data_IF_067713000758
#
_entry.id   IF_067713000758
#
_cell.length_a   1.000
_cell.length_b   1.000
_cell.length_c   1.000
_cell.angle_alpha   90.00
_cell.angle_beta   90.00
_cell.angle_gamma   90.00
#
_symmetry.space_group_name_H-M   'P 1'
#
loop_
_entity.id
_entity.type
_entity.pdbx_description
1 polymer ?
#
# COMPACT_ATOMS: atom_id res chain seq x y z
N UNK A 1 3.29 16.84 10.48
CA UNK A 1 3.52 15.72 10.23
C UNK A 1 4.43 15.72 8.80
N UNK A 2 5.64 14.99 8.56
CA UNK A 2 6.37 15.01 8.19
C UNK A 2 6.35 14.56 6.77
N UNK A 3 5.70 15.28 5.88
CA UNK A 3 5.68 14.36 4.35
C UNK A 3 7.35 14.87 3.62
N UNK A 4 8.12 13.99 4.40
CA UNK A 4 9.04 13.38 3.77
C UNK A 4 9.00 13.07 2.51
N UNK A 5 8.67 13.63 1.52
CA UNK A 5 9.19 12.91 -0.60
C UNK A 5 10.63 12.47 -0.61
N UNK A 6 10.85 11.45 0.03
CA UNK A 6 11.67 10.57 -0.02
C UNK A 6 11.31 9.42 -1.64
N UNK A 7 12.01 9.37 -2.60
CA UNK A 7 12.15 8.61 -3.04
C UNK A 7 12.16 6.98 -2.46
N UNK A 8 11.08 6.65 -2.07
CA UNK A 8 10.98 5.40 -2.07
C UNK A 8 11.13 4.42 -2.98
N UNK A 9 12.27 3.76 -3.51
CA UNK A 9 12.45 2.92 -4.40
C UNK A 9 11.86 2.02 -3.48
N UNK A 10 10.84 0.91 -3.60
CA UNK A 10 10.59 -0.06 -3.06
C UNK A 10 10.73 -0.84 -4.21
N UNK A 11 11.49 -1.91 -3.55
CA UNK A 11 11.95 -3.27 -4.90
C UNK A 11 11.47 -4.39 -4.53
N UNK A 12 10.72 -5.02 -5.82
CA UNK A 12 9.93 -6.38 -5.50
C UNK A 12 10.97 -7.65 -5.78
N UNK A 13 10.63 -8.57 -4.83
CA UNK A 13 11.63 -9.63 -5.24
C UNK A 13 10.82 -11.01 -5.36
N UNK A 14 11.20 -11.81 -6.05
CA UNK A 14 10.56 -12.66 -5.64
C UNK A 14 11.81 -14.00 -5.22
N UNK A 15 11.60 -14.65 -3.96
CA UNK A 15 12.61 -15.22 -2.98
C UNK A 15 11.79 -16.68 -2.59
N UNK A 16 12.43 -18.02 -2.91
CA UNK A 16 12.26 -18.91 -1.82
C UNK A 16 11.90 -18.84 -0.21
N UNK A 17 11.04 -19.43 -0.26
CA UNK A 17 10.55 -18.98 1.48
C UNK A 17 11.70 -20.23 2.34
N UNK A 18 12.48 -20.70 2.17
CA UNK A 18 13.54 -21.32 2.83
C UNK A 18 14.16 -19.86 3.22
N UNK A 19 14.69 -18.88 2.21
CA UNK A 19 15.59 -17.68 2.02
C UNK A 19 15.12 -16.72 2.72
N UNK A 20 13.83 -16.25 3.02
CA UNK A 20 13.15 -15.32 3.55
C UNK A 20 14.06 -14.77 5.06
N UNK A 21 14.13 -15.48 5.82
CA UNK A 21 14.84 -15.62 7.82
C UNK A 21 15.78 -14.16 6.39
N UNK A 22 16.55 -15.15 5.97
CA UNK A 22 18.04 -14.58 5.98
C UNK A 22 18.05 -13.45 5.37
N UNK A 23 16.89 -13.19 4.21
CA UNK A 23 16.38 -11.46 3.50
C UNK A 23 16.37 -10.82 4.95
N UNK A 24 15.21 -11.19 5.41
CA UNK A 24 14.99 -10.18 6.94
C UNK A 24 15.88 -9.58 7.45
N UNK A 25 16.88 -10.72 7.59
CA UNK A 25 18.17 -10.25 8.81
C UNK A 25 19.09 -9.54 8.09
N UNK A 26 19.39 -9.07 6.98
CA UNK A 26 20.55 -8.95 5.81
C UNK A 26 19.59 -7.39 6.20
N UNK A 27 18.16 -7.17 5.75
CA UNK A 27 17.39 -5.75 5.17
C UNK A 27 17.52 -5.50 6.86
N UNK A 28 17.41 -5.93 8.04
CA UNK A 28 17.75 -5.62 9.19
C UNK A 28 19.11 -4.62 9.52
N UNK A 29 19.63 -5.57 9.16
CA UNK A 29 21.68 -4.75 9.01
C UNK A 29 21.46 -4.01 8.21
N UNK A 30 20.93 -3.49 7.28
CA UNK A 30 20.68 -2.49 6.21
C UNK A 30 20.31 -1.41 6.30
N UNK A 31 19.17 -1.44 7.69
CA UNK A 31 18.24 -0.86 7.75
C UNK A 31 17.21 -0.26 6.94
N UNK A 32 16.75 -1.34 6.37
CA UNK A 32 15.53 -1.54 5.34
C UNK A 32 14.86 -2.26 6.05
N UNK A 33 13.81 -1.80 5.19
CA UNK A 33 12.37 -2.90 6.39
C UNK A 33 12.02 -3.94 5.06
N UNK A 34 11.42 -5.32 5.36
CA UNK A 34 11.58 -6.05 4.18
C UNK A 34 9.78 -6.68 5.17
N UNK A 35 9.10 -6.95 4.02
CA UNK A 35 8.20 -7.19 4.28
C UNK A 35 7.32 -7.84 3.21
N UNK A 36 6.26 -9.15 3.68
CA UNK A 36 6.05 -10.22 2.42
C UNK A 36 4.64 -9.55 2.11
N UNK A 37 4.12 -9.69 0.72
CA UNK A 37 3.06 -9.45 0.00
C UNK A 37 2.06 -9.32 1.06
N UNK A 38 1.58 -10.59 1.45
CA UNK A 38 0.27 -10.88 2.29
C UNK A 38 0.71 -9.79 3.88
N UNK A 39 1.34 -9.54 4.41
CA UNK A 39 2.11 -8.51 5.15
C UNK A 39 1.69 -7.15 4.78
N UNK A 40 2.12 -6.65 3.86
CA UNK A 40 1.22 -5.03 3.13
C UNK A 40 0.73 -5.49 3.02
N UNK A 41 -0.47 -6.60 2.59
CA UNK A 41 -2.17 -6.68 1.97
C UNK A 41 -2.66 -5.82 3.63
N UNK A 42 -2.27 -6.87 4.45
CA UNK A 42 -3.04 -6.90 5.72
C UNK A 42 -2.88 -5.44 6.30
N UNK A 43 -1.31 -4.50 6.47
CA UNK A 43 -1.33 -3.52 6.82
C UNK A 43 -2.44 -2.56 6.11
N UNK A 44 -2.38 -2.99 4.56
CA UNK A 44 -3.58 -1.96 3.97
C UNK A 44 -5.05 -2.13 4.38
N UNK A 45 -5.38 -3.25 4.61
CA UNK A 45 -6.43 -3.36 5.21
C UNK A 45 -6.64 -2.96 6.71
N UNK A 46 -6.06 -3.12 7.19
CA UNK A 46 -5.62 -2.14 8.45
C UNK A 46 -5.92 -0.74 8.49
N UNK A 47 -5.03 -0.07 7.69
CA UNK A 47 -5.15 1.61 7.47
C UNK A 47 -6.35 1.98 6.70
N UNK A 48 -7.63 1.25 6.20
CA UNK A 48 -8.10 1.88 5.51
C UNK A 48 -9.29 2.13 6.56
N UNK A 49 -9.86 3.54 6.10
CA UNK A 49 -11.08 3.88 6.95
C UNK A 49 -12.29 3.71 7.06
N UNK A 50 -12.28 3.01 8.58
CA UNK A 50 -13.70 2.26 8.81
C UNK A 50 -15.02 2.90 9.06
N UNK A 51 -14.61 4.35 9.21
CA UNK A 51 -16.25 5.21 9.04
C UNK A 51 -16.00 6.21 7.32
N UNK A 52 -16.48 5.90 6.63
CA UNK A 52 -16.51 6.45 5.76
C UNK A 52 -17.43 7.80 5.60
N UNK A 53 -17.66 8.49 5.64
CA UNK A 53 -18.64 9.48 5.61
C UNK A 53 -19.14 9.64 4.11
N UNK A 54 -19.22 8.72 2.99
CA UNK A 54 -19.70 9.01 1.53
C UNK A 54 -21.14 7.98 1.64
N UNK A 55 -22.23 8.74 0.83
CA UNK A 55 -23.30 8.70 0.54
C UNK A 55 -23.40 7.85 -0.64
N UNK A 56 -24.47 7.12 -0.73
CA UNK A 56 -23.79 6.36 -2.50
C UNK A 56 -24.21 7.57 -3.33
N UNK A 57 -24.97 8.41 -3.03
CA UNK A 57 -25.49 9.51 -4.20
C UNK A 57 -23.80 10.38 -4.41
N UNK A 58 -23.34 10.18 -3.65
CA UNK A 58 -21.59 10.71 -3.48
C UNK A 58 -20.52 10.06 -4.31
N UNK A 59 -20.91 8.50 -4.17
CA UNK A 59 -20.10 7.57 -5.12
C UNK A 59 -20.69 7.57 -6.68
N UNK A 60 -22.04 7.77 -6.85
CA UNK A 60 -22.57 7.65 -7.68
C UNK A 60 -21.93 9.21 -8.88
N UNK A 61 -22.05 10.37 -8.06
CA UNK A 61 -21.78 11.60 -8.55
C UNK A 61 -20.53 11.34 -9.07
N UNK A 62 -19.20 10.69 -8.41
CA UNK A 62 -17.83 10.72 -8.73
C UNK A 62 -17.69 10.05 -10.53
N UNK A 63 -18.35 8.81 -10.02
CA UNK A 63 -18.31 7.69 -11.16
C UNK A 63 -19.17 8.16 -12.00
N UNK A 64 -20.50 8.62 -12.07
CA UNK A 64 -20.87 9.79 -13.60
C UNK A 64 -20.29 11.05 -13.97
N UNK A 65 -19.53 11.70 -13.15
CA UNK A 65 -18.82 12.90 -13.58
C UNK A 65 -17.41 11.50 -14.12
N UNK A 66 -16.50 11.18 -13.85
CA UNK A 66 -15.75 10.24 -14.80
C UNK A 66 -16.00 9.34 -15.58
N UNK A 67 -17.45 8.89 -15.91
CA UNK A 67 -17.40 8.15 -17.17
C UNK A 67 -18.12 9.14 -17.82
N UNK A 68 -19.09 9.95 -17.53
CA UNK A 68 -20.12 10.85 -18.32
C UNK A 68 -19.98 12.75 -18.69
N UNK A 69 -18.51 13.03 -17.87
CA UNK A 69 -18.07 14.13 -17.90
C UNK A 69 -17.05 15.00 -18.99
N UNK A 70 -16.49 13.39 -19.40
CA UNK A 70 -15.88 14.07 -20.68
C UNK A 70 -16.65 13.59 -22.16
N UNK A 71 -16.88 15.49 -22.14
CA UNK A 71 -17.69 15.82 -23.24
C UNK A 71 -17.14 17.26 -23.87
#
# INVERSE_FOLDING_TARGET
MDTTTGNTQSVYLNIPQSDWQLLKDLARKFGWQAQTSEQRLEAFIESRPQTVELSEDDIMNEVSAIRYGKS
#
